data_IF_986929378929
#
_entry.id   IF_986929378929
#
_cell.length_a   1.000
_cell.length_b   1.000
_cell.length_c   1.000
_cell.angle_alpha   90.00
_cell.angle_beta   90.00
_cell.angle_gamma   90.00
#
_symmetry.space_group_name_H-M   'P 1'
#
loop_
_entity.id
_entity.type
_entity.pdbx_description
1 polymer ?
#
# COMPACT_ATOMS: atom_id res chain seq x y z
N UNK A 1 -16.83 9.12 21.05
CA UNK A 1 -15.95 9.23 20.03
C UNK A 1 -14.71 8.45 20.29
N UNK A 2 -13.45 8.97 21.22
CA UNK A 2 -12.42 7.85 21.26
C UNK A 2 -12.09 6.78 21.68
N UNK A 3 -13.41 6.33 22.50
CA UNK A 3 -13.30 5.30 23.03
C UNK A 3 -13.58 3.59 22.10
N UNK A 4 -14.22 4.08 20.94
CA UNK A 4 -14.04 2.81 20.08
C UNK A 4 -12.68 2.83 18.88
N UNK A 5 -12.09 3.75 18.97
CA UNK A 5 -11.29 4.02 17.88
C UNK A 5 -9.62 3.82 19.44
N UNK A 6 -9.47 3.76 20.12
CA UNK A 6 -8.82 2.75 20.84
C UNK A 6 -8.98 1.15 21.48
N UNK A 7 -10.09 0.97 21.51
CA UNK A 7 -10.57 -0.15 21.09
C UNK A 7 -9.82 -1.26 20.33
N UNK A 8 -10.60 -0.31 18.78
CA UNK A 8 -9.94 -1.11 17.57
C UNK A 8 -8.28 -0.96 17.47
N UNK A 9 -7.54 -0.07 18.17
CA UNK A 9 -6.25 -0.22 18.07
C UNK A 9 -5.63 -1.44 19.46
N UNK A 10 -6.66 -1.71 20.22
CA UNK A 10 -6.08 -2.54 21.30
C UNK A 10 -6.29 -4.05 20.70
N UNK A 11 -7.14 -3.95 20.00
CA UNK A 11 -7.79 -5.72 19.19
C UNK A 11 -6.36 -5.83 18.02
N UNK A 12 -6.40 -5.08 17.66
CA UNK A 12 -4.99 -5.10 16.10
C UNK A 12 -3.98 -5.24 16.75
N UNK A 13 -3.53 -4.69 18.04
CA UNK A 13 -2.12 -4.94 19.00
C UNK A 13 -2.40 -6.66 19.49
N UNK A 14 -3.66 -7.00 20.32
CA UNK A 14 -3.56 -8.04 20.87
C UNK A 14 -3.99 -9.18 19.34
N UNK A 15 -4.36 -9.42 18.39
CA UNK A 15 -3.77 -9.75 17.33
C UNK A 15 -2.74 -9.91 16.46
N UNK A 16 -1.89 -9.15 16.66
CA UNK A 16 -0.78 -9.18 15.80
C UNK A 16 0.26 -9.65 16.71
N UNK A 17 0.39 -9.38 18.12
CA UNK A 17 0.81 -10.35 19.44
C UNK A 17 0.31 -11.89 19.38
N UNK A 18 -0.51 -12.07 18.19
CA UNK A 18 -0.98 -13.78 18.74
C UNK A 18 -1.74 -14.20 20.19
N UNK A 19 -1.86 -12.96 20.57
CA UNK A 19 -2.64 -12.99 22.19
C UNK A 19 -4.25 -13.47 22.02
N UNK A 20 -4.87 -12.79 20.86
CA UNK A 20 -6.08 -13.37 20.97
C UNK A 20 -6.13 -13.95 19.50
N UNK A 21 -6.70 -15.33 19.25
CA UNK A 21 -7.71 -15.65 17.83
C UNK A 21 -9.03 -14.82 17.26
N UNK A 22 -9.07 -14.63 16.29
CA UNK A 22 -10.14 -13.63 15.50
C UNK A 22 -11.37 -13.95 16.09
N UNK A 23 -12.13 -15.51 16.47
CA UNK A 23 -13.16 -15.74 17.53
C UNK A 23 -13.22 -15.26 18.29
N UNK A 24 -12.19 -14.81 19.06
CA UNK A 24 -12.50 -14.35 20.36
C UNK A 24 -12.85 -12.54 20.70
N UNK A 25 -12.44 -11.70 19.30
CA UNK A 25 -12.57 -11.03 19.45
C UNK A 25 -13.94 -10.41 18.76
N UNK A 26 -14.65 -11.63 18.46
CA UNK A 26 -16.00 -11.15 17.61
C UNK A 26 -17.23 -10.12 18.21
N UNK A 27 -17.29 -10.50 19.37
CA UNK A 27 -18.40 -9.76 20.59
C UNK A 27 -17.80 -8.23 20.34
N UNK A 28 -16.65 -8.25 21.27
CA UNK A 28 -15.93 -6.72 20.77
C UNK A 28 -16.15 -5.95 19.56
N UNK A 29 -15.69 -6.44 18.21
CA UNK A 29 -15.64 -5.88 17.22
C UNK A 29 -17.39 -5.54 16.97
N UNK A 30 -18.03 -6.76 16.88
CA UNK A 30 -19.44 -6.48 17.07
C UNK A 30 -20.29 -5.18 17.70
N UNK A 31 -19.67 -4.41 18.91
CA UNK A 31 -19.74 -3.53 19.76
C UNK A 31 -18.92 -2.62 18.63
N UNK A 32 -18.06 -2.59 18.83
CA UNK A 32 -17.67 -1.74 18.10
C UNK A 32 -17.89 -1.22 16.45
N UNK A 33 -18.66 -1.94 15.54
CA UNK A 33 -19.70 -1.59 14.52
C UNK A 33 -20.64 -0.97 15.26
N UNK A 34 -21.64 -1.29 16.22
CA UNK A 34 -22.66 -0.76 16.21
C UNK A 34 -22.50 0.87 17.14
N UNK A 35 -21.33 0.76 17.90
CA UNK A 35 -20.99 2.00 17.84
C UNK A 35 -20.72 3.23 16.82
N UNK A 36 -19.57 2.40 15.72
CA UNK A 36 -19.53 3.31 14.82
C UNK A 36 -20.95 3.86 13.69
N UNK A 37 -21.63 2.50 14.10
CA UNK A 37 -22.92 2.91 13.43
C UNK A 37 -23.61 4.05 14.15
N UNK A 38 -23.95 4.06 15.32
CA UNK A 38 -24.70 5.38 16.11
C UNK A 38 -23.54 6.32 16.01
N UNK A 39 -22.59 6.58 16.02
CA UNK A 39 -21.99 8.03 15.37
C UNK A 39 -21.61 8.22 14.10
N UNK A 40 -22.93 7.50 12.79
CA UNK A 40 -22.95 7.59 11.75
C UNK A 40 -21.58 7.79 11.16
N UNK A 41 -20.74 6.49 10.70
CA UNK A 41 -19.25 6.41 10.36
C UNK A 41 -18.34 7.81 10.40
N UNK A 42 -18.25 8.49 11.58
CA UNK A 42 -17.56 10.05 11.27
C UNK A 42 -16.35 10.04 11.57
N UNK A 43 -15.58 8.60 12.22
CA UNK A 43 -14.48 8.29 12.85
C UNK A 43 -13.53 8.21 11.46
N UNK A 44 -12.09 8.27 12.26
CA UNK A 44 -11.35 8.32 11.52
C UNK A 44 -11.24 7.23 10.52
N UNK A 45 -10.71 7.43 8.86
CA UNK A 45 -10.35 5.81 8.17
C UNK A 45 -9.92 5.12 8.24
N UNK A 46 -8.48 5.14 9.07
CA UNK A 46 -7.81 4.54 9.65
C UNK A 46 -8.25 3.56 10.81
N UNK A 47 -9.70 4.16 11.73
CA UNK A 47 -10.47 2.97 12.10
C UNK A 47 -11.01 2.15 11.72
N UNK A 48 -11.72 3.07 11.13
CA UNK A 48 -12.69 2.21 9.89
C UNK A 48 -11.90 0.80 8.92
N UNK A 49 -10.79 1.19 8.36
CA UNK A 49 -9.72 -0.09 7.48
C UNK A 49 -9.25 -0.68 8.67
N UNK A 50 -8.81 -0.10 10.17
CA UNK A 50 -8.52 -1.53 10.85
C UNK A 50 -9.63 -2.29 11.16
N UNK A 51 -11.00 -2.02 11.54
CA UNK A 51 -12.19 -2.86 11.70
C UNK A 51 -12.34 -3.66 10.48
N UNK A 52 -12.59 -3.02 9.29
CA UNK A 52 -12.49 -4.31 8.19
C UNK A 52 -11.38 -5.43 8.23
N UNK A 53 -10.03 -5.05 8.57
CA UNK A 53 -9.75 -6.22 8.73
C UNK A 53 -9.49 -6.96 9.51
N UNK A 54 -10.04 -6.29 11.21
CA UNK A 54 -10.32 -7.02 12.14
C UNK A 54 -11.53 -8.02 11.80
N UNK A 55 -12.79 -7.78 11.04
CA UNK A 55 -13.86 -8.39 10.81
C UNK A 55 -13.65 -9.35 9.19
N UNK A 56 -12.48 -9.46 8.75
CA UNK A 56 -12.42 -9.99 7.62
C UNK A 56 -12.41 -11.67 7.93
N UNK A 57 -11.39 -12.44 9.13
CA UNK A 57 -11.52 -13.69 8.89
C UNK A 57 -12.65 -14.20 9.55
N UNK A 58 -13.83 -13.12 10.19
CA UNK A 58 -14.78 -14.06 11.15
C UNK A 58 -15.97 -13.95 10.44
N UNK A 59 -16.24 -13.23 9.19
CA UNK A 59 -17.66 -13.36 8.29
C UNK A 59 -18.56 -12.56 9.06
N UNK A 60 -18.57 -11.61 10.01
CA UNK A 60 -19.60 -11.67 10.69
C UNK A 60 -20.72 -10.95 10.24
N UNK A 61 -21.53 -11.63 10.49
CA UNK A 61 -22.86 -11.81 10.09
C UNK A 61 -24.08 -11.01 10.73
N UNK A 62 -23.94 -9.69 11.17
CA UNK A 62 -24.69 -8.90 11.93
C UNK A 62 -26.00 -9.02 12.00
N UNK A 63 -26.41 -9.29 12.30
CA UNK A 63 -28.41 -9.53 12.74
C UNK A 63 -29.00 -7.79 11.89
N UNK A 64 -27.66 -6.84 12.04
CA UNK A 64 -28.70 -6.21 11.13
C UNK A 64 -28.20 -6.27 9.56
N UNK A 65 -27.62 -6.85 9.16
CA UNK A 65 -26.87 -7.17 8.04
C UNK A 65 -26.01 -5.87 7.14
N UNK A 66 -25.33 -5.14 8.03
CA UNK A 66 -24.80 -3.92 8.12
C UNK A 66 -23.13 -3.44 7.50
N UNK A 67 -22.62 -4.99 8.54
CA UNK A 67 -20.95 -5.26 8.35
C UNK A 67 -20.90 -5.45 7.26
N UNK A 68 -21.19 -6.50 6.57
CA UNK A 68 -20.47 -6.67 5.03
C UNK A 68 -21.16 -5.89 4.31
N UNK A 69 -22.19 -5.19 4.26
CA UNK A 69 -22.67 -4.14 3.03
C UNK A 69 -22.40 -2.87 3.30
N UNK A 70 -22.64 -2.69 4.45
CA UNK A 70 -21.92 -0.61 4.39
C UNK A 70 -20.80 -0.66 4.82
N UNK A 71 -19.46 -1.63 5.17
CA UNK A 71 -18.22 -1.11 5.88
C UNK A 71 -17.36 -0.72 4.25
N UNK A 72 -17.59 -1.96 3.48
CA UNK A 72 -16.94 -1.80 1.88
C UNK A 72 -17.91 -0.02 1.02
N UNK A 73 -18.73 -0.08 1.51
CA UNK A 73 -19.49 1.62 0.73
C UNK A 73 -18.55 2.45 1.27
N UNK A 74 -18.72 2.44 2.88
CA UNK A 74 -17.81 3.78 3.40
C UNK A 74 -16.30 4.09 3.27
N UNK A 75 -15.84 3.04 3.26
CA UNK A 75 -14.21 2.74 2.60
C UNK A 75 -14.19 3.34 1.03
N UNK A 76 -14.81 2.95 0.17
CA UNK A 76 -14.83 3.27 -1.10
C UNK A 76 -15.21 5.18 -1.32
N UNK A 77 -16.44 5.45 -0.75
CA UNK A 77 -16.55 6.89 -0.52
C UNK A 77 -14.95 7.94 0.17
N UNK A 78 -14.55 7.35 0.83
CA UNK A 78 -13.66 8.06 1.51
C UNK A 78 -12.20 7.39 1.08
N UNK A 79 -12.42 7.02 0.24
CA UNK A 79 -10.62 5.88 -0.57
C UNK A 79 -9.50 7.17 -0.44
N UNK A 80 -9.98 8.32 -0.74
CA UNK A 80 -9.26 9.70 -0.73
C UNK A 80 -8.42 9.77 0.52
N UNK A 81 -9.31 9.36 1.30
CA UNK A 81 -8.43 9.56 2.58
C UNK A 81 -7.19 8.87 3.28
N UNK A 82 -7.32 7.47 2.42
CA UNK A 82 -6.36 6.44 2.70
C UNK A 82 -4.99 7.02 2.65
N UNK A 83 -4.17 6.11 3.50
CA UNK A 83 -2.80 6.28 3.73
C UNK A 83 -2.49 4.83 3.82
N UNK A 84 -0.73 4.68 3.89
CA UNK A 84 -0.05 3.79 3.58
C UNK A 84 -0.79 2.84 4.20
N UNK A 85 -0.81 2.71 5.72
CA UNK A 85 -1.12 1.64 6.66
C UNK A 85 -2.36 1.32 6.76
N UNK A 86 -2.86 1.88 5.77
CA UNK A 86 -4.66 1.77 5.81
C UNK A 86 -4.99 0.61 4.73
N UNK A 87 -3.57 1.00 3.11
CA UNK A 87 -3.69 0.62 2.55
C UNK A 87 -3.77 -0.85 2.53
N UNK A 88 -2.26 -0.89 3.37
CA UNK A 88 -1.62 -2.62 3.93
C UNK A 88 -3.24 -3.36 4.79
N UNK A 89 -3.58 -2.29 5.57
CA UNK A 89 -4.83 -3.09 5.63
C UNK A 89 -5.91 -3.78 5.75
N UNK A 90 -5.91 -2.98 4.39
CA UNK A 90 -7.23 -3.37 3.07
C UNK A 90 -6.90 -4.43 2.60
N UNK A 91 -5.79 -4.15 1.87
CA UNK A 91 -5.34 -5.55 0.73
C UNK A 91 -5.15 -6.56 1.48
N UNK A 92 -4.23 -6.65 2.86
CA UNK A 92 -4.50 -7.77 3.83
C UNK A 92 -6.02 -8.26 4.37
N UNK A 93 -6.90 -7.90 4.45
CA UNK A 93 -8.15 -8.21 4.60
C UNK A 93 -8.63 -8.61 3.48
N UNK A 94 -8.40 -7.99 2.50
CA UNK A 94 -9.18 -8.60 0.82
C UNK A 94 -8.89 -10.18 0.82
N UNK A 95 -7.69 -10.53 1.07
CA UNK A 95 -6.97 -12.11 1.23
C UNK A 95 -8.26 -12.88 1.78
N UNK A 96 -8.53 -12.75 2.67
CA UNK A 96 -9.77 -13.21 3.08
C UNK A 96 -10.90 -13.53 2.15
N UNK A 97 -11.47 -14.60 1.63
CA UNK A 97 -12.59 -14.90 0.45
C UNK A 97 -13.92 -13.98 0.98
N UNK A 98 -14.33 -14.05 2.31
CA UNK A 98 -15.59 -13.55 2.95
C UNK A 98 -15.25 -11.80 2.73
N UNK A 99 -14.57 -11.21 2.33
CA UNK A 99 -13.87 -9.96 2.61
C UNK A 99 -13.79 -9.64 1.04
N UNK A 100 -13.44 -9.85 -0.04
CA UNK A 100 -13.45 -9.45 -1.22
C UNK A 100 -14.18 -8.57 -1.91
N UNK A 101 -13.31 -7.45 -2.12
CA UNK A 101 -14.35 -6.36 -2.43
C UNK A 101 -13.49 -5.71 -3.60
N UNK A 102 -13.55 -6.18 -4.72
CA UNK A 102 -13.59 -5.68 -6.46
C UNK A 102 -13.40 -3.87 -6.75
N UNK A 103 -14.52 -3.49 -6.18
CA UNK A 103 -15.25 -2.29 -6.39
C UNK A 103 -14.07 -1.30 -5.35
N UNK A 104 -14.14 -1.41 -4.25
CA UNK A 104 -12.77 -1.01 -3.21
C UNK A 104 -11.30 -1.33 -3.08
N UNK A 105 -11.12 -2.77 -3.98
CA UNK A 105 -9.95 -2.78 -4.38
C UNK A 105 -9.42 -1.87 -5.25
N UNK A 106 -10.18 -1.81 -6.27
CA UNK A 106 -9.87 -0.45 -7.49
C UNK A 106 -9.67 0.78 -6.90
N UNK A 107 -10.05 1.02 -6.25
CA UNK A 107 -9.96 1.84 -4.87
C UNK A 107 -8.69 2.44 -4.30
N UNK A 108 -8.22 1.20 -3.92
CA UNK A 108 -7.12 1.16 -3.10
C UNK A 108 -6.06 0.95 -4.14
N UNK A 109 -6.00 0.53 -5.10
CA UNK A 109 -4.75 0.00 -6.55
C UNK A 109 -5.01 1.90 -6.78
N UNK A 110 -5.38 2.37 -6.90
CA UNK A 110 -5.47 3.93 -7.70
C UNK A 110 -4.85 4.63 -6.82
N UNK A 111 -4.88 4.50 -5.36
CA UNK A 111 -4.41 5.16 -4.39
C UNK A 111 -3.09 5.29 -4.19
N UNK A 112 -2.85 4.34 -4.59
CA UNK A 112 -0.90 3.37 -4.92
C UNK A 112 0.13 4.88 -5.35
N UNK A 113 -1.01 5.57 -6.74
CA UNK A 113 -0.54 6.53 -7.04
C UNK A 113 -0.46 7.57 -6.56
N UNK A 114 -1.00 7.90 -5.17
CA UNK A 114 -0.51 9.55 -4.32
C UNK A 114 0.66 9.51 -4.12
N UNK A 115 0.85 10.78 -4.09
CA UNK A 115 2.29 11.15 -3.28
C UNK A 115 2.93 11.24 -1.93
N UNK A 116 3.34 10.52 -1.47
CA UNK A 116 3.68 10.15 -0.28
C UNK A 116 2.94 9.03 0.33
N UNK A 117 1.93 8.36 -0.50
CA UNK A 117 1.31 7.32 0.26
C UNK A 117 1.99 6.29 1.06
N UNK A 118 2.88 5.83 0.54
CA UNK A 118 3.98 4.65 1.58
C UNK A 118 4.19 5.41 2.25
N UNK A 119 4.38 6.39 3.07
CA UNK A 119 4.35 7.26 4.12
C UNK A 119 4.08 6.21 5.56
N UNK A 120 4.66 5.75 6.31
CA UNK A 120 4.49 4.92 7.33
C UNK A 120 4.72 3.49 7.42
N UNK A 121 4.94 3.30 5.92
CA UNK A 121 5.01 1.42 5.67
C UNK A 121 6.32 1.07 6.35
N UNK A 122 6.66 0.16 6.40
CA UNK A 122 8.17 -0.56 6.39
C UNK A 122 7.87 -1.46 5.18
N UNK A 123 9.38 -1.67 4.76
CA UNK A 123 9.79 -2.62 3.50
C UNK A 123 9.20 -3.47 3.24
N UNK A 124 8.80 -4.48 4.51
CA UNK A 124 8.18 -5.39 4.63
C UNK A 124 7.13 -5.36 3.87
N UNK A 125 6.12 -3.99 4.74
CA UNK A 125 4.72 -4.09 3.89
C UNK A 125 4.35 -3.78 2.89
N UNK A 126 5.62 -3.39 2.40
CA UNK A 126 5.43 -2.82 0.69
C UNK A 126 5.34 -4.05 -0.24
N UNK A 127 6.09 -4.83 0.63
CA UNK A 127 6.27 -6.65 0.09
C UNK A 127 5.25 -7.18 0.27
N UNK A 128 4.26 -7.10 1.43
CA UNK A 128 2.78 -7.98 1.44
C UNK A 128 2.27 -7.44 1.10
N UNK A 129 1.59 -5.83 0.30
CA UNK A 129 0.83 -5.35 -0.17
C UNK A 129 1.18 -5.96 -2.02
N UNK A 130 2.14 -5.67 -2.16
CA UNK A 130 2.26 -6.97 -3.51
C UNK A 130 2.35 -7.98 -3.69
N UNK A 131 2.25 -9.03 -2.47
CA UNK A 131 1.86 -10.09 -2.92
C UNK A 131 0.14 -9.99 -2.50
N UNK A 132 -0.17 -9.41 -1.62
CA UNK A 132 -1.86 -8.92 -1.76
C UNK A 132 -2.41 -8.98 -2.63
N UNK A 133 -1.64 -7.56 -3.71
CA UNK A 133 -2.45 -7.21 -5.18
C UNK A 133 -2.05 -8.63 -6.12
N UNK A 134 -1.08 -9.75 -6.07
CA UNK A 134 -0.74 -10.37 -6.91
C UNK A 134 -1.82 -11.54 -6.51
N UNK A 135 -2.28 -11.70 -5.43
CA UNK A 135 -3.27 -12.71 -5.26
C UNK A 135 -5.18 -12.17 -5.15
N UNK A 136 -4.77 -10.83 -5.61
CA UNK A 136 -6.03 -10.26 -6.55
C UNK A 136 -6.16 -10.25 -7.91
N UNK A 137 -5.03 -10.37 -8.57
CA UNK A 137 -4.79 -10.75 -9.94
C UNK A 137 -4.92 -8.88 -10.10
N UNK A 138 -4.12 -8.00 -9.88
CA UNK A 138 -3.94 -6.87 -10.08
C UNK A 138 -3.36 -7.23 -11.38
N UNK A 139 -3.25 -6.37 -12.36
CA UNK A 139 -2.32 -5.86 -13.59
C UNK A 139 -2.72 -4.64 -14.02
N UNK A 140 -3.03 -3.41 -13.68
CA UNK A 140 -2.58 -1.91 -13.69
C UNK A 140 -1.39 -1.41 -13.42
N UNK A 141 -0.76 -1.53 -14.41
CA UNK A 141 0.76 -1.43 -14.65
C UNK A 141 0.84 0.09 -13.89
N UNK A 142 0.43 1.42 -14.57
CA UNK A 142 0.11 2.36 -13.59
C UNK A 142 0.15 2.64 -12.69
N UNK A 143 -0.82 2.39 -11.72
CA UNK A 143 -0.62 2.17 -10.49
C UNK A 143 -0.25 1.09 -9.41
N UNK A 144 0.52 0.10 -9.85
CA UNK A 144 1.58 -0.75 -9.52
C UNK A 144 3.07 0.05 -9.63
N UNK A 145 2.98 0.43 -10.44
CA UNK A 145 4.73 1.13 -10.64
C UNK A 145 5.16 2.68 -10.08
N UNK A 146 4.42 2.82 -8.68
CA UNK A 146 5.26 3.69 -7.66
C UNK A 146 5.37 2.56 -6.55
N UNK A 147 4.70 1.93 -6.29
CA UNK A 147 4.72 0.61 -5.22
C UNK A 147 6.15 -0.15 -5.77
N UNK A 148 6.43 -0.70 -6.64
CA UNK A 148 7.46 -1.26 -7.12
C UNK A 148 8.89 -0.49 -6.89
N UNK A 149 8.78 0.76 -7.55
CA UNK A 149 9.83 1.98 -7.38
C UNK A 149 9.92 1.99 -6.26
N UNK A 150 9.27 2.05 -4.82
CA UNK A 150 8.95 2.40 -3.17
C UNK A 150 10.34 1.05 -2.92
N UNK A 151 9.92 -0.23 -3.23
CA UNK A 151 10.20 -1.18 -3.27
C UNK A 151 11.89 -1.35 -3.33
N UNK A 152 12.01 -1.07 -4.42
CA UNK A 152 13.43 -0.83 -4.90
C UNK A 152 14.29 0.09 -4.28
N UNK A 153 13.42 0.94 -4.51
CA UNK A 153 14.38 1.98 -3.35
C UNK A 153 14.75 1.83 -2.10
N UNK A 154 14.04 0.88 -1.73
CA UNK A 154 14.29 0.46 -0.14
C UNK A 154 14.55 -1.31 -0.11
N UNK A 155 15.15 -1.99 -1.11
CA UNK A 155 15.43 -2.71 -1.24
C UNK A 155 16.94 -3.19 -0.41
N UNK A 156 17.58 -2.07 0.23
CA UNK A 156 18.76 -2.35 1.10
C UNK A 156 18.12 -2.70 2.57
N UNK A 157 16.61 -2.50 2.57
CA UNK A 157 15.86 -3.29 3.59
C UNK A 157 15.54 -4.34 3.82
N UNK A 158 15.44 -5.09 2.73
CA UNK A 158 14.85 -6.62 2.17
C UNK A 158 15.58 -7.05 3.06
N UNK A 159 14.62 -8.69 3.03
CA UNK A 159 15.95 -9.88 2.90
C UNK A 159 16.12 -10.53 1.58
N UNK A 160 16.92 -11.60 1.84
CA UNK A 160 16.46 -11.92 0.28
C UNK A 160 15.50 -12.42 -0.38
N UNK A 161 15.02 -13.33 1.07
CA UNK A 161 13.29 -13.74 0.58
C UNK A 161 12.54 -12.79 0.67
N UNK A 162 12.27 -11.73 1.23
CA UNK A 162 11.24 -10.99 0.64
C UNK A 162 11.41 -9.86 -0.51
N UNK A 163 12.69 -10.22 -1.08
CA UNK A 163 13.43 -9.50 -2.78
C UNK A 163 12.79 -10.05 -3.30
N UNK A 164 12.82 -11.79 -3.90
CA UNK A 164 12.69 -13.04 -4.13
C UNK A 164 10.66 -12.59 -4.26
N UNK A 165 10.35 -12.79 -2.74
CA UNK A 165 8.82 -12.68 -2.97
C UNK A 165 8.21 -11.37 -4.30
N UNK A 166 8.99 -10.24 -3.91
CA UNK A 166 8.89 -9.11 -4.52
C UNK A 166 8.71 -9.07 -5.99
N UNK A 167 10.21 -9.86 -6.56
CA UNK A 167 10.40 -10.20 -7.79
C UNK A 167 9.39 -11.03 -8.23
N UNK A 168 8.96 -12.24 -7.95
CA UNK A 168 7.77 -13.12 -8.36
C UNK A 168 6.06 -12.55 -7.94
N UNK A 169 6.19 -11.67 -6.78
CA UNK A 169 4.44 -10.89 -7.34
C UNK A 169 4.84 -10.31 -8.11
N UNK A 170 5.57 -8.95 -8.80
CA UNK A 170 5.53 -8.45 -9.91
C UNK A 170 5.10 -8.89 -11.34
N UNK A 171 6.14 -10.27 -11.57
CA UNK A 171 6.27 -10.94 -12.27
C UNK A 171 4.73 -11.38 -12.72
N UNK A 172 3.99 -12.20 -11.70
CA UNK A 172 2.53 -13.18 -11.87
C UNK A 172 1.93 -11.51 -12.29
N UNK A 173 1.77 -10.69 -11.62
CA UNK A 173 1.08 -9.40 -12.23
C UNK A 173 1.26 -9.26 -13.72
N UNK A 174 2.12 -9.35 -14.56
CA UNK A 174 2.58 -9.28 -16.02
C UNK A 174 3.25 -8.26 -16.22
N UNK A 175 3.80 -7.58 -14.75
CA UNK A 175 4.64 -6.17 -15.11
C UNK A 175 6.17 -5.98 -15.53
N UNK A 176 6.59 -5.54 -16.63
CA UNK A 176 7.97 -5.95 -17.14
C UNK A 176 8.97 -5.05 -15.52
N UNK A 177 9.29 -5.54 -15.09
CA UNK A 177 10.21 -6.14 -13.95
C UNK A 177 11.16 -4.42 -14.19
N UNK A 178 12.05 -4.43 -15.81
CA UNK A 178 12.35 -3.05 -16.49
C UNK A 178 11.99 -2.01 -15.81
N UNK A 179 10.52 -1.69 -16.76
CA UNK A 179 9.61 -0.62 -16.43
C UNK A 179 8.87 -0.31 -15.17
N UNK A 180 9.07 -1.23 -13.86
CA UNK A 180 8.81 -0.74 -12.73
C UNK A 180 9.73 -0.55 -11.79
N UNK A 181 11.10 -1.18 -12.14
CA UNK A 181 12.36 -0.73 -11.83
C UNK A 181 13.36 0.07 -11.97
N UNK A 182 12.98 0.69 -13.42
CA UNK A 182 13.63 2.25 -13.74
C UNK A 182 13.41 3.45 -12.97
N UNK A 183 14.53 3.94 -12.63
CA UNK A 183 14.10 5.02 -12.02
C UNK A 183 13.21 6.15 -12.89
N UNK A 184 12.45 7.28 -12.37
CA UNK A 184 12.06 8.39 -12.99
C UNK A 184 13.26 9.18 -13.35
N UNK A 185 13.35 8.95 -15.14
CA UNK A 185 14.23 9.89 -15.32
C UNK A 185 15.73 8.86 -15.90
N UNK A 186 15.85 7.79 -15.97
CA UNK A 186 17.13 6.45 -16.73
C UNK A 186 16.31 6.43 -17.96
N UNK A 187 16.54 7.10 -18.90
CA UNK A 187 16.49 6.54 -20.35
C UNK A 187 17.50 5.54 -20.81
N UNK A 188 17.15 4.34 -20.92
CA UNK A 188 17.86 3.43 -21.60
C UNK A 188 18.32 3.05 -22.86
N UNK A 189 18.98 4.09 -23.13
CA UNK A 189 19.78 4.12 -24.85
C UNK A 189 20.50 2.78 -25.13
N UNK A 190 19.82 2.10 -25.98
CA UNK A 190 20.31 0.86 -26.31
C UNK A 190 21.20 1.13 -27.35
N UNK A 191 22.27 1.07 -26.86
CA UNK A 191 23.45 1.34 -28.05
C UNK A 191 24.22 -0.20 -28.38
N UNK A 192 24.38 -0.40 -29.47
CA UNK A 192 24.99 -1.93 -30.22
C UNK A 192 25.08 -3.12 -29.68
N UNK A 193 25.62 -2.91 -28.31
CA UNK A 193 25.89 -4.53 -27.54
C UNK A 193 26.09 -3.95 -26.31
N UNK A 194 25.58 -2.89 -25.43
CA UNK A 194 25.82 -3.06 -24.20
C UNK A 194 24.87 -1.86 -23.50
N UNK A 195 24.40 -2.55 -22.24
CA UNK A 195 23.22 -1.94 -22.03
C UNK A 195 24.07 -0.57 -20.71
N UNK A 196 24.25 0.77 -21.28
CA UNK A 196 24.91 1.90 -20.23
C UNK A 196 23.49 2.11 -19.49
N UNK A 197 23.64 2.43 -18.32
CA UNK A 197 22.66 3.31 -17.82
C UNK A 197 23.37 4.24 -17.28
N UNK A 198 22.66 5.38 -17.90
CA UNK A 198 22.72 7.16 -17.88
C UNK A 198 22.36 7.54 -17.09
N UNK A 199 22.30 8.14 -15.80
CA UNK A 199 22.23 8.64 -14.78
C UNK A 199 21.99 10.26 -15.59
N UNK A 200 21.12 10.93 -15.31
CA UNK A 200 20.93 12.50 -15.95
C UNK A 200 21.03 13.05 -14.49
N UNK A 201 22.38 13.41 -14.17
CA UNK A 201 22.31 14.65 -13.05
C UNK A 201 21.71 15.83 -13.06
N UNK A 202 20.63 16.48 -12.29
CA UNK A 202 20.10 17.35 -12.49
C UNK A 202 21.31 18.42 -12.16
N UNK A 203 21.93 19.26 -13.00
CA UNK A 203 22.76 20.55 -12.06
C UNK A 203 21.72 21.02 -11.07
N UNK A 204 22.25 21.18 -9.99
CA UNK A 204 21.80 22.14 -9.08
C UNK A 204 22.06 23.65 -9.41
N UNK A 205 20.89 24.49 -9.40
CA UNK A 205 20.84 25.99 -9.92
C UNK A 205 22.24 26.08 -8.97
N UNK A 206 23.35 26.93 -8.65
CA UNK A 206 24.56 27.17 -7.85
C UNK A 206 25.64 27.08 -8.48
N UNK A 207 25.93 26.22 -9.24
CA UNK A 207 27.82 25.95 -9.06
C UNK A 207 27.92 26.43 -10.74
N UNK A 208 27.54 27.64 -11.05
CA UNK A 208 28.22 28.34 -12.04
C UNK A 208 29.73 28.56 -11.93
N UNK A 209 30.50 27.35 -12.53
CA UNK A 209 32.02 27.24 -12.71
C UNK A 209 32.46 28.43 -13.41
N UNK A 210 33.02 29.13 -13.06
CA UNK A 210 33.48 30.19 -13.53
C UNK A 210 34.67 29.55 -14.36
N UNK A 211 34.34 29.91 -15.98
CA UNK A 211 35.44 29.12 -16.98
C UNK A 211 35.87 31.14 -17.10
N UNK A 212 36.68 31.16 -16.78
CA UNK A 212 37.71 32.20 -17.57
C UNK A 212 38.73 31.63 -18.65
N UNK A 213 38.51 31.26 -19.92
CA UNK A 213 39.50 30.95 -20.80
C UNK A 213 39.93 32.72 -21.29
N UNK A 214 41.28 32.39 -21.93
CA UNK A 214 42.41 31.54 -22.69
C UNK A 214 43.22 32.70 -22.76
N UNK A 215 44.52 31.77 -23.12
CA UNK A 215 45.73 32.33 -23.32
C UNK A 215 45.44 32.73 -24.82
N UNK A 216 46.59 33.54 -25.11
CA UNK A 216 47.10 34.44 -26.19
C UNK A 216 46.97 34.30 -27.31
N UNK A 217 46.86 35.40 -27.98
CA UNK A 217 47.29 35.43 -29.68
C UNK A 217 48.28 36.12 -29.35
N UNK A 218 49.36 35.80 -30.58
CA UNK A 218 50.23 36.72 -31.01
C UNK A 218 50.68 38.03 -31.01
#
# INVERSE_FOLDING_TARGET
MEGVDVLLVALDGLRRLAFQEPGAQQEALERAVQLLVADGWKHPVSSVSRLFWLGAPLKLQGEAGGFSNLLPGILRQRAQELRGPDISLLVAAMRHEGSREPELLAKVVGRLRAEGIFGGLSATDLVEIAEGLKDRGVEDTESLRPLGQEILRRRGELTPYESHQAHAAFQAMKIPLPEVWMQPGAAVKRDGAQLVTTQAFRLQEGHEKKRRGSNEIE
#
